data_IF_971188209012
#
_entry.id   IF_971188209012
#
_cell.length_a   1.000
_cell.length_b   1.000
_cell.length_c   1.000
_cell.angle_alpha   90.00
_cell.angle_beta   90.00
_cell.angle_gamma   90.00
#
_symmetry.space_group_name_H-M   'P 1'
#
loop_
_entity.id
_entity.type
_entity.pdbx_description
1 polymer ?
#
# COMPACT_ATOMS: atom_id res chain seq x y z
N UNK A 1 7.88 5.15 -3.07
CA UNK A 1 6.52 5.20 -4.15
C UNK A 1 7.47 5.49 -4.75
N UNK A 2 6.91 5.68 -6.08
CA UNK A 2 7.81 6.35 -7.59
C UNK A 2 7.13 7.69 -7.46
N UNK A 3 7.84 8.65 -8.03
CA UNK A 3 7.70 10.17 -7.97
C UNK A 3 7.63 11.13 -6.51
N UNK A 4 8.14 10.39 -5.17
CA UNK A 4 8.52 10.83 -4.20
C UNK A 4 9.61 11.94 -4.07
N UNK A 5 9.42 13.37 -3.73
CA UNK A 5 10.38 14.08 -3.65
C UNK A 5 11.03 13.69 -2.53
N UNK A 6 11.22 14.20 -1.70
CA UNK A 6 11.62 14.39 0.18
C UNK A 6 11.55 13.17 0.30
N UNK A 7 11.72 12.18 0.45
CA UNK A 7 12.26 10.57 0.83
C UNK A 7 12.67 10.88 2.50
N UNK A 8 13.22 11.93 3.01
CA UNK A 8 13.63 11.45 4.06
C UNK A 8 12.69 11.98 5.10
N UNK A 9 12.18 13.12 4.74
CA UNK A 9 11.30 13.65 5.44
C UNK A 9 9.50 12.39 5.61
N UNK A 10 9.80 11.91 4.59
CA UNK A 10 8.43 10.58 4.81
C UNK A 10 8.93 9.59 5.66
N UNK A 11 10.45 9.41 5.51
CA UNK A 11 11.09 8.42 6.32
C UNK A 11 10.89 8.56 7.46
N UNK A 12 11.11 9.75 7.78
CA UNK A 12 11.09 9.78 9.48
C UNK A 12 9.85 10.08 10.17
N UNK A 13 8.93 10.74 9.33
CA UNK A 13 7.20 10.45 9.73
C UNK A 13 6.91 9.12 9.87
N UNK A 14 7.45 8.06 8.49
CA UNK A 14 7.00 6.81 9.00
C UNK A 14 7.34 6.04 9.89
N UNK A 15 8.56 6.26 10.11
CA UNK A 15 9.79 6.11 11.51
C UNK A 15 9.03 6.00 12.51
N UNK A 16 8.57 7.40 12.67
CA UNK A 16 7.61 7.85 14.21
C UNK A 16 6.68 6.94 14.27
N UNK A 17 5.64 6.92 13.37
CA UNK A 17 4.57 5.80 13.28
C UNK A 17 4.95 4.06 13.62
N UNK A 18 6.00 3.68 13.12
CA UNK A 18 6.57 2.42 13.29
C UNK A 18 7.12 2.36 14.77
N UNK A 19 7.85 3.19 15.01
CA UNK A 19 8.33 2.98 16.60
C UNK A 19 7.42 3.20 17.53
N UNK A 20 5.91 4.19 17.12
CA UNK A 20 4.68 4.05 17.91
C UNK A 20 3.90 2.15 17.92
N UNK A 21 4.26 1.53 16.63
CA UNK A 21 3.29 0.70 16.61
C UNK A 21 3.94 -0.58 17.47
N UNK A 22 5.46 -0.50 17.10
CA UNK A 22 6.52 -1.31 17.85
C UNK A 22 6.48 -1.46 19.47
N UNK A 23 6.41 -0.32 20.23
CA UNK A 23 5.79 0.53 21.24
C UNK A 23 4.15 -0.53 22.21
N UNK A 24 3.38 0.23 20.78
CA UNK A 24 1.89 -0.59 21.19
C UNK A 24 1.88 -1.73 21.62
N UNK A 25 2.59 -2.39 20.67
CA UNK A 25 2.35 -4.16 20.71
C UNK A 25 3.35 -4.66 21.89
N UNK A 26 3.90 -4.31 22.20
CA UNK A 26 4.81 -4.51 23.60
C UNK A 26 4.29 -4.12 24.63
N UNK A 27 3.30 -2.97 24.91
CA UNK A 27 2.73 -2.84 26.05
C UNK A 27 1.07 -3.24 26.15
N UNK A 28 0.66 -3.66 24.98
CA UNK A 28 -0.75 -3.59 24.77
C UNK A 28 -1.15 -5.19 24.08
N UNK A 29 -0.15 -5.83 23.33
CA UNK A 29 -0.64 -6.51 23.02
C UNK A 29 0.49 -8.01 23.50
N UNK A 30 -0.85 -8.77 24.70
CA UNK A 30 0.18 -9.77 25.40
C UNK A 30 0.12 -10.79 24.57
N UNK A 31 1.47 -11.83 25.25
CA UNK A 31 1.50 -13.29 24.66
C UNK A 31 0.46 -13.89 24.25
N UNK A 32 0.54 -15.02 23.75
CA UNK A 32 0.92 -15.21 22.84
C UNK A 32 0.87 -14.21 21.24
N UNK A 33 0.30 -13.65 21.43
CA UNK A 33 -0.58 -12.66 20.25
C UNK A 33 0.38 -11.69 19.72
N UNK A 34 1.61 -11.34 20.11
CA UNK A 34 2.36 -10.44 20.19
C UNK A 34 3.58 -11.08 19.66
N UNK A 35 3.93 -12.32 19.38
CA UNK A 35 5.01 -13.12 19.09
C UNK A 35 5.23 -13.04 17.77
N UNK A 36 6.46 -11.95 17.29
CA UNK A 36 6.71 -11.16 16.04
C UNK A 36 5.83 -10.78 15.19
N UNK A 37 4.95 -10.12 16.00
CA UNK A 37 3.46 -9.33 15.44
C UNK A 37 3.95 -8.51 14.45
N UNK A 38 4.66 -7.70 14.94
CA UNK A 38 5.35 -6.45 14.02
C UNK A 38 5.97 -6.82 12.88
N UNK A 39 6.95 -7.94 12.71
CA UNK A 39 7.65 -8.27 11.54
C UNK A 39 6.56 -9.14 10.13
N UNK A 40 5.41 -9.78 11.21
CA UNK A 40 4.22 -10.25 10.32
C UNK A 40 3.85 -8.99 9.39
N UNK A 41 3.21 -7.78 10.18
CA UNK A 41 2.53 -6.88 9.83
C UNK A 41 3.94 -6.72 8.49
N UNK A 42 4.67 -5.96 9.03
CA UNK A 42 5.64 -5.75 7.67
C UNK A 42 5.79 -6.50 6.77
N UNK A 43 6.19 -7.79 6.76
CA UNK A 43 5.71 -8.74 6.11
C UNK A 43 4.66 -8.67 5.19
N UNK A 44 3.16 -8.51 5.63
CA UNK A 44 2.12 -7.73 4.94
C UNK A 44 1.96 -6.49 3.97
N UNK A 45 2.75 -5.57 4.55
CA UNK A 45 2.87 -4.76 3.79
C UNK A 45 3.54 -4.76 2.57
N UNK A 46 4.79 -5.65 2.37
CA UNK A 46 5.41 -6.49 1.38
C UNK A 46 4.52 -7.43 0.34
N UNK A 47 3.50 -8.22 0.75
CA UNK A 47 2.97 -8.84 -0.01
C UNK A 47 1.56 -8.05 -0.44
N UNK A 48 1.24 -6.54 -0.01
CA UNK A 48 0.46 -5.79 -0.63
C UNK A 48 1.36 -5.33 -2.12
N UNK A 49 2.43 -4.72 -2.05
CA UNK A 49 3.67 -4.40 -2.88
C UNK A 49 2.99 -5.83 -4.00
N UNK A 50 3.26 -6.91 -4.24
CA UNK A 50 2.52 -7.83 -5.30
C UNK A 50 1.79 -7.42 -5.27
N UNK A 51 0.30 -7.45 -4.74
CA UNK A 51 -1.09 -7.31 -4.80
C UNK A 51 -1.12 -6.00 -5.86
N UNK A 52 -0.58 -5.32 -5.48
CA UNK A 52 -0.41 -3.57 -6.19
C UNK A 52 -0.30 -4.16 -7.57
N UNK A 53 0.86 -5.00 -8.02
CA UNK A 53 1.90 -5.01 -9.30
C UNK A 53 0.81 -5.77 -9.95
N UNK A 54 0.37 -6.72 -9.56
CA UNK A 54 -0.71 -7.74 -10.27
C UNK A 54 -2.11 -6.53 -10.39
N UNK A 55 -2.58 -6.34 -9.40
CA UNK A 55 -3.93 -4.98 -9.43
C UNK A 55 -3.46 -3.93 -10.97
N UNK A 56 -2.25 -3.55 -11.01
CA UNK A 56 -2.12 -2.36 -11.97
C UNK A 56 -2.00 -3.19 -13.17
N UNK A 57 -1.25 -4.11 -13.01
CA UNK A 57 -1.17 -5.02 -14.79
C UNK A 57 -2.74 -5.37 -15.16
N UNK A 58 -3.43 -6.01 -14.65
CA UNK A 58 -4.77 -6.35 -14.76
C UNK A 58 -5.89 -4.98 -15.22
N UNK A 59 -5.50 -4.19 -14.17
CA UNK A 59 -6.69 -2.84 -14.70
C UNK A 59 -6.10 -2.44 -15.38
N UNK A 60 -4.70 -2.24 -16.07
CA UNK A 60 -4.15 -1.84 -17.74
C UNK A 60 -4.98 -2.48 -18.65
N UNK A 61 -4.69 -3.48 -18.50
CA UNK A 61 -5.59 -4.56 -19.76
C UNK A 61 -6.71 -4.26 -19.57
N UNK A 62 -7.89 -4.23 -18.85
CA UNK A 62 -9.29 -4.19 -18.62
C UNK A 62 -9.23 -2.35 -19.42
N UNK A 63 -8.70 -1.38 -18.78
CA UNK A 63 -8.82 0.28 -19.46
C UNK A 63 -8.64 0.27 -20.40
N UNK A 64 -7.98 -0.65 -21.28
CA UNK A 64 -8.06 0.02 -22.67
C UNK A 64 -8.83 -0.57 -23.70
N UNK A 65 -10.01 -1.69 -22.95
CA UNK A 65 -11.05 -1.90 -23.33
C UNK A 65 -12.66 -0.38 -23.15
N UNK A 66 -12.32 -0.01 -24.21
CA UNK A 66 -13.31 1.15 -24.13
C UNK A 66 -15.08 0.96 -23.82
N UNK A 67 -15.45 -0.30 -24.13
CA UNK A 67 -16.77 -0.74 -23.03
C UNK A 67 -16.20 -1.06 -21.65
N UNK A 68 -15.17 -1.51 -21.18
CA UNK A 68 -14.56 -1.43 -19.86
C UNK A 68 -14.47 0.06 -19.20
N UNK A 69 -13.86 0.44 -19.58
CA UNK A 69 -13.48 2.13 -19.42
C UNK A 69 -14.36 2.90 -18.81
N UNK A 70 -15.18 3.18 -20.34
CA UNK A 70 -16.60 3.96 -19.88
C UNK A 70 -17.64 3.08 -19.16
N UNK A 71 -17.24 2.59 -18.17
CA UNK A 71 -17.90 2.19 -17.13
C UNK A 71 -17.20 2.76 -15.61
N UNK A 72 -16.16 2.84 -15.94
CA UNK A 72 -15.15 3.40 -14.37
C UNK A 72 -15.40 4.91 -14.47
N UNK A 73 -15.42 5.58 -13.17
CA UNK A 73 -15.38 6.46 -12.24
C UNK A 73 -14.45 7.53 -12.86
N UNK A 74 -14.85 8.95 -13.17
CA UNK A 74 -13.37 9.19 -13.46
C UNK A 74 -12.58 9.61 -12.34
N UNK A 75 -12.96 9.28 -10.84
CA UNK A 75 -11.96 9.58 -10.15
C UNK A 75 -11.05 8.26 -10.16
N UNK A 76 -11.31 7.21 -10.33
CA UNK A 76 -11.02 5.49 -11.02
C UNK A 76 -9.68 5.63 -11.98
N UNK A 77 -10.01 6.87 -12.99
CA UNK A 77 -9.39 6.54 -14.27
C UNK A 77 -8.22 7.56 -13.61
N UNK A 78 -8.84 8.78 -12.98
CA UNK A 78 -7.35 9.85 -12.65
C UNK A 78 -6.18 9.01 -11.57
N UNK A 79 -6.41 8.14 -10.50
CA UNK A 79 -5.88 7.68 -9.76
C UNK A 79 -5.04 6.45 -10.22
N UNK A 80 -5.39 5.26 -10.85
CA UNK A 80 -5.49 4.43 -11.80
C UNK A 80 -4.68 4.90 -12.65
N UNK A 81 -5.00 5.52 -13.78
CA UNK A 81 -3.94 5.73 -14.72
C UNK A 81 -5.33 5.68 -15.82
N UNK A 82 -5.49 6.99 -16.78
CA UNK A 82 -6.43 6.51 -18.12
C UNK A 82 -4.97 6.42 -19.07
N UNK A 83 -4.74 5.72 -20.10
CA UNK A 83 -4.32 6.06 -21.17
C UNK A 83 -5.31 5.80 -22.39
N UNK A 84 -5.38 7.03 -22.87
CA UNK A 84 -5.94 7.71 -23.70
C UNK A 84 -4.63 7.67 -24.73
#
# INVERSE_FOLDING_TARGET
>A
RPGVQDAALIEAIQDRLSNTLQMYIRCRHPPPGSHLLYAKMIQKIADLRSLNEEHSKQYRCLSFQPECSMKLTPLVLEVFGNEI
#
